data_IF_572841417109
#
_entry.id   IF_572841417109
#
_cell.length_a   1.000
_cell.length_b   1.000
_cell.length_c   1.000
_cell.angle_alpha   90.00
_cell.angle_beta   90.00
_cell.angle_gamma   90.00
#
_symmetry.space_group_name_H-M   'P 1'
#
loop_
_entity.id
_entity.type
_entity.pdbx_description
1 polymer ?
#
# COMPACT_ATOMS: atom_id res chain seq x y z
N UNK A 1 -18.47 0.70 14.56
CA UNK A 1 -17.49 1.37 13.76
C UNK A 1 -17.59 1.82 12.51
N UNK A 2 -16.94 3.22 12.08
CA UNK A 2 -16.82 4.00 11.09
C UNK A 2 -15.85 3.42 10.14
N UNK A 3 -16.19 3.70 8.62
CA UNK A 3 -15.94 3.33 7.75
C UNK A 3 -14.07 4.57 7.72
N UNK A 4 -13.04 3.30 7.32
CA UNK A 4 -11.79 4.68 7.06
C UNK A 4 -11.72 5.72 5.98
N UNK A 5 -12.54 5.34 4.82
CA UNK A 5 -13.00 6.00 3.82
C UNK A 5 -13.70 6.41 3.59
N UNK A 6 -15.16 6.61 3.84
CA UNK A 6 -16.02 7.44 3.57
C UNK A 6 -17.25 7.80 5.21
N UNK A 7 -16.60 7.53 6.37
CA UNK A 7 -17.33 7.88 7.51
C UNK A 7 -18.39 7.18 8.36
N UNK A 8 -19.04 6.43 6.74
CA UNK A 8 -20.57 5.34 7.17
C UNK A 8 -20.01 4.59 7.98
N UNK A 9 -21.37 3.73 8.49
CA UNK A 9 -21.51 2.65 9.66
C UNK A 9 -20.65 1.33 8.73
N UNK A 10 -20.27 0.63 9.49
CA UNK A 10 -19.52 -0.35 8.87
C UNK A 10 -20.48 -1.56 10.16
N UNK A 11 -21.06 -2.92 9.30
CA UNK A 11 -21.41 -4.03 9.87
C UNK A 11 -20.48 -5.27 9.92
N UNK A 12 -20.83 -6.03 10.70
CA UNK A 12 -19.93 -7.20 11.09
C UNK A 12 -20.07 -7.78 9.50
N UNK A 13 -18.88 -8.48 9.04
CA UNK A 13 -18.88 -9.39 7.66
C UNK A 13 -18.74 -10.76 7.95
N UNK A 14 -17.34 -11.01 8.42
CA UNK A 14 -17.19 -12.51 9.04
C UNK A 14 -15.81 -12.37 10.13
N UNK A 15 -15.89 -13.58 10.32
CA UNK A 15 -14.56 -13.77 11.35
C UNK A 15 -13.43 -14.70 10.78
N UNK A 16 -12.21 -14.17 10.39
CA UNK A 16 -11.27 -15.48 9.97
C UNK A 16 -9.91 -16.17 11.06
N UNK A 17 -10.32 -17.61 11.18
CA UNK A 17 -9.31 -17.88 12.26
C UNK A 17 -7.90 -18.12 11.96
N UNK A 18 -6.86 -17.60 12.56
CA UNK A 18 -5.43 -17.48 12.36
C UNK A 18 -4.75 -18.20 13.34
N UNK A 19 -3.90 -19.08 13.27
CA UNK A 19 -3.00 -20.15 14.47
C UNK A 19 -3.11 -19.01 15.56
N UNK A 20 -2.77 -18.33 16.08
CA UNK A 20 -2.60 -17.15 16.34
C UNK A 20 -3.85 -16.45 17.51
N UNK A 21 -4.68 -16.16 16.77
CA UNK A 21 -5.79 -15.29 16.94
C UNK A 21 -7.36 -15.17 16.12
N UNK A 22 -8.01 -15.05 16.19
CA UNK A 22 -9.40 -14.33 15.44
C UNK A 22 -9.33 -13.32 15.08
N UNK A 23 -9.72 -13.20 13.66
CA UNK A 23 -9.90 -11.60 13.27
C UNK A 23 -11.35 -11.06 12.21
N UNK A 24 -11.90 -10.45 13.35
CA UNK A 24 -12.94 -9.44 12.81
C UNK A 24 -12.97 -9.02 11.85
N UNK A 25 -13.77 -9.24 10.46
CA UNK A 25 -13.84 -8.11 9.76
C UNK A 25 -15.25 -7.81 9.37
N UNK A 26 -14.96 -6.12 9.37
CA UNK A 26 -16.42 -5.26 8.95
C UNK A 26 -16.43 -4.95 7.75
N UNK A 27 -17.75 -4.83 6.96
CA UNK A 27 -17.67 -4.62 5.74
C UNK A 27 -18.60 -2.66 5.53
N UNK A 28 -18.02 -1.74 5.15
CA UNK A 28 -18.77 -0.64 5.05
C UNK A 28 -20.62 -1.07 3.89
N UNK A 29 -21.65 -0.09 4.56
CA UNK A 29 -22.28 -0.37 3.91
C UNK A 29 -22.92 0.68 2.84
N UNK A 30 -21.88 1.85 2.65
CA UNK A 30 -21.91 2.60 2.00
C UNK A 30 -20.95 2.27 0.31
N UNK A 31 -19.86 2.09 0.68
CA UNK A 31 -18.69 2.24 -0.11
C UNK A 31 -18.11 0.74 -0.21
N UNK A 32 -18.73 -0.39 0.52
CA UNK A 32 -17.97 -1.60 0.43
C UNK A 32 -16.68 -2.03 0.84
N UNK A 33 -16.07 -0.94 1.20
CA UNK A 33 -14.69 -1.35 1.85
C UNK A 33 -14.83 -1.95 3.34
N UNK A 34 -13.80 -3.36 3.03
CA UNK A 34 -13.67 -3.98 4.22
C UNK A 34 -12.66 -3.83 5.10
N UNK A 35 -12.72 -3.49 6.64
CA UNK A 35 -11.63 -3.39 7.38
C UNK A 35 -11.56 -4.65 8.32
N UNK A 36 -10.66 -4.88 9.47
CA UNK A 36 -10.73 -5.91 10.28
C UNK A 36 -10.79 -4.78 11.49
N UNK A 37 -11.66 -5.03 12.77
CA UNK A 37 -11.46 -4.52 13.71
C UNK A 37 -10.90 -4.82 14.86
N UNK A 38 -10.60 -5.94 14.50
CA UNK A 38 -9.11 -6.73 15.58
C UNK A 38 -7.61 -5.61 15.94
N UNK A 39 -7.66 -5.59 13.87
CA UNK A 39 -6.15 -4.66 13.77
C UNK A 39 -6.69 -3.24 14.12
N UNK A 40 -7.61 -2.84 13.89
CA UNK A 40 -7.98 -1.21 14.32
C UNK A 40 -7.58 -1.03 15.33
N UNK A 41 -8.21 -2.07 16.46
CA UNK A 41 -8.20 -1.68 18.08
C UNK A 41 -6.82 -2.18 18.57
N UNK A 42 -5.30 -2.72 18.13
CA UNK A 42 -4.44 -2.90 18.49
C UNK A 42 -3.65 -1.34 18.52
N UNK A 43 -2.67 -1.50 19.33
CA UNK A 43 -1.74 -0.57 19.34
C UNK A 43 -0.94 -0.21 17.99
N UNK A 44 -0.48 0.63 17.90
CA UNK A 44 0.45 0.85 16.50
C UNK A 44 1.86 0.46 16.62
N UNK A 45 2.66 -0.03 18.07
CA UNK A 45 3.60 -0.18 18.43
C UNK A 45 3.22 -2.32 18.08
N UNK A 46 2.39 -2.69 18.49
CA UNK A 46 1.95 -3.86 18.75
C UNK A 46 1.58 -4.51 16.82
N UNK A 47 0.81 -4.04 16.66
CA UNK A 47 0.63 -3.92 14.78
C UNK A 47 2.43 -3.60 14.09
N UNK A 48 3.06 -2.78 14.59
CA UNK A 48 4.20 -2.88 13.50
C UNK A 48 4.90 -4.02 14.12
N UNK A 49 5.19 -4.85 15.03
CA UNK A 49 5.51 -6.03 15.28
C UNK A 49 4.82 -7.27 14.69
N UNK A 50 3.99 -6.91 14.59
CA UNK A 50 3.06 -7.80 13.81
C UNK A 50 3.58 -8.08 12.25
N UNK A 51 3.64 -6.86 11.90
CA UNK A 51 4.35 -6.37 10.54
C UNK A 51 5.82 -6.84 10.75
N UNK A 52 6.64 -6.33 10.97
CA UNK A 52 7.93 -6.62 10.93
C UNK A 52 8.32 -8.23 11.15
N UNK A 53 7.16 -9.05 11.98
CA UNK A 53 7.38 -10.52 12.11
C UNK A 53 7.13 -10.86 11.17
N UNK A 54 5.84 -10.97 10.59
CA UNK A 54 5.37 -11.29 8.98
C UNK A 54 6.19 -10.93 7.69
N UNK A 55 7.10 -9.72 7.55
CA UNK A 55 7.43 -9.45 6.80
C UNK A 55 9.23 -9.74 6.82
N UNK A 56 9.58 -9.94 7.57
CA UNK A 56 10.78 -10.70 8.17
C UNK A 56 10.94 -12.42 7.35
N UNK A 57 9.85 -13.24 7.00
CA UNK A 57 9.54 -14.40 6.96
C UNK A 57 9.26 -14.29 5.10
N UNK A 58 8.89 -13.53 4.88
CA UNK A 58 7.99 -13.44 3.48
C UNK A 58 8.72 -12.44 2.55
N UNK A 59 9.52 -11.28 2.85
CA UNK A 59 10.29 -10.58 2.32
C UNK A 59 11.41 -10.56 1.18
N UNK A 60 11.63 -10.63 0.27
CA UNK A 60 12.97 -10.65 -0.78
C UNK A 60 12.91 -12.15 -1.54
N UNK A 61 13.82 -12.18 -2.56
CA UNK A 61 14.62 -13.09 -3.60
C UNK A 61 14.65 -14.28 -2.39
N UNK A 62 15.77 -13.83 -1.26
CA UNK A 62 16.20 -14.60 -0.24
C UNK A 62 14.89 -15.84 0.96
N UNK A 63 14.13 -14.94 1.20
CA UNK A 63 13.17 -15.18 1.82
C UNK A 63 11.89 -15.86 0.95
N UNK A 64 11.69 -15.85 -0.47
CA UNK A 64 10.35 -16.12 -0.84
C UNK A 64 11.06 -16.62 -2.67
N UNK A 65 12.33 -17.50 -2.65
CA UNK A 65 12.97 -17.71 -3.99
C UNK A 65 12.21 -18.32 -5.15
N UNK A 66 10.71 -19.16 -3.95
CA UNK A 66 10.27 -20.07 -5.51
C UNK A 66 8.76 -19.34 -5.93
N UNK A 67 8.90 -17.77 -5.73
CA UNK A 67 7.47 -17.07 -6.40
C UNK A 67 7.94 -16.31 -6.81
N UNK A 68 8.25 -16.78 -8.50
CA UNK A 68 8.57 -15.76 -9.75
C UNK A 68 7.34 -14.32 -9.72
N UNK A 69 6.20 -15.03 -9.21
CA UNK A 69 4.93 -14.14 -9.67
C UNK A 69 5.46 -12.26 -8.86
N UNK A 70 5.82 -12.51 -7.73
CA UNK A 70 6.53 -11.69 -6.94
C UNK A 70 7.85 -10.88 -7.88
N UNK A 71 8.22 -11.55 -8.44
CA UNK A 71 9.57 -10.82 -9.18
C UNK A 71 8.91 -9.98 -10.48
N UNK A 72 7.87 -10.86 -11.08
CA UNK A 72 8.06 -10.91 -12.52
C UNK A 72 6.64 -9.39 -12.05
N UNK A 73 5.92 -9.21 -11.33
CA UNK A 73 4.81 -8.14 -11.47
C UNK A 73 5.90 -6.93 -10.66
N UNK A 74 7.14 -6.62 -10.05
CA UNK A 74 7.85 -5.69 -9.97
C UNK A 74 8.60 -5.10 -11.59
N UNK A 75 8.48 -6.16 -12.00
CA UNK A 75 9.45 -5.87 -13.62
C UNK A 75 7.76 -5.08 -14.51
N UNK A 76 6.78 -5.50 -13.92
CA UNK A 76 5.57 -4.88 -14.57
C UNK A 76 5.77 -3.22 -14.16
N UNK A 77 5.82 -3.08 -12.81
CA UNK A 77 5.08 -2.30 -12.00
C UNK A 77 6.59 -1.29 -12.94
N UNK A 78 7.72 -1.33 -13.41
CA UNK A 78 8.75 -0.65 -13.44
C UNK A 78 8.41 -0.29 -14.62
N UNK A 79 8.21 -1.14 -15.95
CA UNK A 79 7.83 -0.59 -17.37
C UNK A 79 6.80 0.05 -17.20
N UNK A 80 5.68 -0.04 -16.71
CA UNK A 80 4.76 1.03 -16.36
C UNK A 80 4.93 2.22 -15.66
N UNK A 81 5.82 2.80 -15.37
CA UNK A 81 6.19 3.36 -14.56
C UNK A 81 7.09 4.60 -15.46
N UNK A 82 7.96 3.53 -16.02
CA UNK A 82 9.38 4.29 -16.96
C UNK A 82 8.17 4.92 -18.02
N UNK A 83 7.13 3.97 -18.52
CA UNK A 83 6.25 4.55 -20.03
C UNK A 83 5.61 5.78 -19.38
N UNK A 84 4.97 5.76 -18.08
CA UNK A 84 4.14 6.90 -17.35
C UNK A 84 4.95 7.77 -17.79
N UNK A 85 5.99 7.55 -17.40
CA UNK A 85 7.32 9.13 -17.05
C UNK A 85 7.81 9.86 -18.95
N UNK A 86 7.46 8.52 -19.87
CA UNK A 86 7.87 8.67 -21.21
C UNK A 86 6.78 9.20 -21.61
N UNK A 87 5.26 9.02 -21.19
CA UNK A 87 4.38 9.54 -21.49
C UNK A 87 4.07 10.93 -21.46
N UNK A 88 4.96 11.31 -20.27
CA UNK A 88 4.87 12.97 -19.47
C UNK A 88 3.88 13.05 -18.43
N UNK A 89 3.24 11.80 -18.18
CA UNK A 89 2.30 11.85 -16.99
C UNK A 89 3.14 11.98 -16.04
N UNK A 90 4.20 11.09 -15.90
CA UNK A 90 5.24 11.48 -14.32
C UNK A 90 5.95 12.39 -14.89
N UNK A 91 6.69 13.27 -14.61
CA UNK A 91 8.28 14.16 -14.66
C UNK A 91 8.86 13.40 -14.24
N UNK A 92 9.53 13.43 -15.50
CA UNK A 92 11.15 12.10 -16.09
C UNK A 92 12.05 12.78 -14.91
N UNK A 93 12.54 13.77 -14.66
CA UNK A 93 13.58 14.32 -13.54
C UNK A 93 13.07 14.65 -12.44
N UNK A 94 11.89 14.26 -11.83
CA UNK A 94 11.03 14.69 -10.73
C UNK A 94 11.54 14.06 -9.30
N UNK A 95 11.71 14.57 -8.22
CA UNK A 95 12.02 13.52 -6.81
C UNK A 95 10.75 12.73 -6.64
N UNK A 96 11.08 11.23 -7.08
CA UNK A 96 10.20 10.38 -6.94
C UNK A 96 10.70 9.31 -5.35
N UNK A 97 9.51 8.86 -4.94
CA UNK A 97 9.43 7.92 -3.54
C UNK A 97 8.81 6.26 -3.51
N UNK A 98 9.53 5.64 -3.63
CA UNK A 98 8.54 4.24 -2.75
C UNK A 98 8.54 4.45 -1.29
N UNK A 99 7.27 4.72 -0.75
CA UNK A 99 6.56 4.33 0.36
C UNK A 99 6.63 3.22 0.81
N UNK A 100 7.08 2.84 1.83
CA UNK A 100 7.46 1.26 2.27
C UNK A 100 8.03 0.21 1.24
N UNK A 101 9.09 0.85 0.64
CA UNK A 101 9.31 -0.19 -0.29
C UNK A 101 9.81 -1.11 0.17
N UNK A 102 10.18 -1.86 1.79
CA UNK A 102 10.89 -3.59 1.69
C UNK A 102 11.94 -3.40 1.37
N UNK A 103 12.51 -4.08 0.80
CA UNK A 103 14.06 -4.49 0.15
C UNK A 103 14.47 -3.17 -0.83
N UNK A 104 13.36 -2.33 -1.43
CA UNK A 104 13.65 -1.63 -2.32
C UNK A 104 14.06 -2.57 -3.75
N UNK A 105 13.46 -3.62 -3.76
CA UNK A 105 13.50 -4.05 -5.58
C UNK A 105 13.00 -2.96 -6.68
N UNK A 106 12.03 -2.87 -6.25
CA UNK A 106 11.08 -1.75 -7.47
C UNK A 106 12.03 -0.78 -7.97
N UNK A 107 12.74 -0.11 -7.06
CA UNK A 107 13.93 1.17 -6.99
C UNK A 107 15.24 0.28 -8.16
N UNK A 108 15.74 -0.83 -7.71
CA UNK A 108 16.89 -1.52 -8.28
C UNK A 108 16.36 -1.74 -9.77
N UNK A 109 14.82 -2.23 -9.36
CA UNK A 109 15.04 -2.83 -11.45
C UNK A 109 14.56 -1.37 -12.15
N UNK A 110 14.18 -0.28 -11.67
CA UNK A 110 13.97 0.98 -12.49
C UNK A 110 15.54 1.43 -12.98
N UNK A 111 16.33 1.54 -11.67
CA UNK A 111 17.45 1.75 -11.62
C UNK A 111 18.49 1.13 -12.95
N UNK A 112 18.42 -0.50 -12.80
CA UNK A 112 19.03 -0.93 -13.41
C UNK A 112 18.77 -1.16 -15.25
N UNK A 113 17.23 -1.33 -15.53
CA UNK A 113 16.99 -1.57 -16.56
C UNK A 113 16.62 -0.04 -17.55
N UNK A 114 16.13 0.95 -16.28
CA UNK A 114 15.32 2.48 -17.31
C UNK A 114 16.01 3.62 -17.05
N UNK A 115 17.44 3.60 -15.92
CA UNK A 115 17.96 4.12 -15.72
C UNK A 115 17.21 5.80 -14.29
N UNK A 116 16.08 5.16 -14.11
CA UNK A 116 15.68 6.00 -13.17
C UNK A 116 16.11 6.24 -11.53
N UNK A 117 16.01 7.17 -11.07
CA UNK A 117 16.07 7.61 -10.14
C UNK A 117 14.77 7.49 -8.68
N UNK A 118 14.39 5.95 -8.08
CA UNK A 118 13.63 5.68 -7.14
C UNK A 118 13.82 6.39 -5.66
N UNK A 119 13.40 7.24 -5.05
CA UNK A 119 14.40 7.18 -3.92
C UNK A 119 13.60 5.91 -2.77
N UNK A 120 13.37 4.90 -1.63
CA UNK A 120 13.76 4.46 -1.11
C UNK A 120 12.96 4.75 0.60
N UNK A 121 12.00 4.52 0.63
CA UNK A 121 11.88 5.16 2.58
C UNK A 121 10.46 3.79 2.75
N UNK A 122 11.14 3.22 3.80
CA UNK A 122 10.62 1.95 4.74
C UNK A 122 11.01 2.19 6.36
N UNK A 123 10.14 2.76 6.79
CA UNK A 123 9.99 2.43 8.46
C UNK A 123 10.28 1.55 9.29
N UNK A 124 9.90 0.29 8.74
CA UNK A 124 10.45 -0.81 9.65
C UNK A 124 11.68 -1.80 8.84
N UNK A 125 11.65 -1.82 7.64
CA UNK A 125 13.00 -2.53 7.07
C UNK A 125 14.30 -1.39 6.88
N UNK A 126 13.92 -0.19 6.37
CA UNK A 126 14.92 0.47 6.15
C UNK A 126 16.13 0.62 7.10
N UNK A 127 17.01 -0.40 6.47
CA UNK A 127 18.11 -0.54 8.12
C UNK A 127 19.71 0.19 6.90
N UNK A 128 19.50 0.62 5.98
CA UNK A 128 20.70 0.80 4.92
C UNK A 128 20.73 2.31 5.23
N UNK A 129 21.72 2.48 4.86
CA UNK A 129 22.25 4.43 4.74
C UNK A 129 21.58 5.30 3.60
N UNK A 130 20.68 4.35 2.92
CA UNK A 130 20.67 4.95 1.27
C UNK A 130 19.14 5.24 1.35
N UNK A 131 18.79 4.89 2.51
CA UNK A 131 17.04 5.16 2.59
C UNK A 131 17.03 6.28 3.14
N UNK A 132 15.61 7.07 2.82
CA UNK A 132 15.35 8.20 3.24
C UNK A 132 14.95 8.04 4.62
N UNK A 133 14.98 8.94 6.02
CA UNK A 133 14.85 9.02 7.34
C UNK A 133 13.62 9.89 7.38
N UNK A 134 13.11 9.75 8.35
CA UNK A 134 11.51 10.58 8.60
C UNK A 134 11.41 11.84 8.43
N UNK A 135 12.76 12.34 8.76
CA UNK A 135 13.04 14.39 8.20
C UNK A 135 13.24 13.91 7.15
N UNK A 136 13.44 13.32 6.01
CA UNK A 136 13.30 13.53 4.49
C UNK A 136 11.76 13.35 3.83
N UNK A 137 10.98 12.76 4.68
CA UNK A 137 9.74 12.80 4.20
C UNK A 137 8.94 14.33 4.57
N UNK A 138 9.45 15.07 3.85
CA UNK A 138 8.43 16.41 3.61
C UNK A 138 6.91 16.18 3.30
N UNK A 139 5.76 16.63 3.49
CA UNK A 139 5.16 16.72 2.65
C UNK A 139 5.18 17.84 1.38
N UNK A 140 4.17 17.30 0.52
CA UNK A 140 4.03 18.38 -0.50
C UNK A 140 5.44 18.36 -1.68
N UNK A 141 6.55 17.63 -1.39
CA UNK A 141 8.23 17.42 -2.11
C UNK A 141 8.49 16.56 -3.50
N UNK A 142 7.30 14.99 -3.05
CA UNK A 142 7.45 14.52 -4.23
C UNK A 142 6.44 14.61 -5.15
N UNK A 143 7.12 14.56 -6.88
CA UNK A 143 6.50 14.77 -8.16
C UNK A 143 6.19 13.32 -7.92
N UNK A 144 6.43 12.09 -8.04
CA UNK A 144 6.25 10.89 -7.94
C UNK A 144 5.51 10.33 -6.77
N UNK A 145 5.02 10.02 -6.18
CA UNK A 145 4.87 9.03 -4.59
C UNK A 145 4.25 7.79 -5.22
N UNK A 146 5.15 6.33 -4.66
CA UNK A 146 4.51 5.16 -5.38
C UNK A 146 4.34 4.26 -3.93
N UNK A 147 3.41 3.27 -4.02
CA UNK A 147 2.48 2.36 -2.32
C UNK A 147 2.92 0.79 -3.53
N UNK A 148 3.48 0.28 -3.30
CA UNK A 148 3.50 -1.21 -3.65
C UNK A 148 2.76 -2.53 -2.76
N UNK A 149 1.57 -2.45 -2.54
CA UNK A 149 1.00 -3.43 -1.31
C UNK A 149 1.40 -2.87 -0.04
N UNK A 150 0.85 -1.72 0.22
CA UNK A 150 1.00 -1.37 1.37
C UNK A 150 -0.63 -0.80 1.89
N UNK A 151 -1.52 -0.10 1.47
CA UNK A 151 -2.94 0.19 1.51
C UNK A 151 -3.78 -1.19 2.22
N UNK A 152 -3.63 -2.10 2.11
CA UNK A 152 -4.03 -3.17 2.34
C UNK A 152 -3.56 -3.04 4.05
N UNK A 153 -2.63 -2.53 4.79
CA UNK A 153 -2.01 -3.02 6.04
C UNK A 153 -2.50 -1.34 6.90
N UNK A 154 -3.48 -0.97 6.13
CA UNK A 154 -3.70 1.06 7.00
C UNK A 154 -4.85 1.00 8.16
N UNK A 155 -4.78 0.38 8.77
CA UNK A 155 -5.67 0.65 10.23
C UNK A 155 -6.24 1.56 10.65
N UNK A 156 -5.77 2.86 10.12
CA UNK A 156 -6.36 4.28 10.39
C UNK A 156 -6.26 5.13 9.74
N UNK A 157 -7.41 6.25 9.40
CA UNK A 157 -7.29 7.50 7.96
C UNK A 157 -5.99 8.12 8.43
N UNK A 158 -5.30 8.43 9.18
CA UNK A 158 -4.11 8.93 9.41
C UNK A 158 -2.91 8.85 8.64
N UNK A 159 -2.76 6.98 8.25
CA UNK A 159 -2.00 6.41 7.11
C UNK A 159 -2.13 6.56 5.93
N UNK A 160 -3.35 6.89 5.18
CA UNK A 160 -3.97 7.31 4.03
C UNK A 160 -3.48 9.26 3.85
N UNK A 161 -3.45 9.52 4.47
CA UNK A 161 -3.41 11.01 5.03
C UNK A 161 -1.96 11.54 5.07
N UNK A 162 -1.37 10.76 5.77
CA UNK A 162 0.25 10.88 6.02
C UNK A 162 1.08 10.39 4.65
N UNK A 163 0.54 9.52 4.05
CA UNK A 163 1.58 9.00 2.12
C UNK A 163 0.78 10.09 1.25
N UNK A 164 -0.60 10.74 1.18
CA UNK A 164 -1.00 11.66 0.42
C UNK A 164 -0.52 12.84 0.47
N UNK A 165 -0.04 13.15 1.44
CA UNK A 165 0.30 14.85 2.02
C UNK A 165 1.98 14.60 1.43
N UNK A 166 2.40 13.64 1.17
CA UNK A 166 4.17 13.76 0.29
C UNK A 166 3.85 14.16 -0.75
N UNK A 167 2.74 14.08 -1.73
CA UNK A 167 2.56 14.21 -3.32
C UNK A 167 2.37 15.60 -3.34
N UNK A 168 3.46 15.85 -4.17
CA UNK A 168 3.72 17.46 -4.96
C UNK A 168 2.45 18.16 -5.33
N UNK A 169 1.83 19.52 -5.12
CA UNK A 169 1.02 19.79 -5.67
C UNK A 169 0.32 19.46 -7.03
N UNK A 170 1.36 19.17 -8.53
CA UNK A 170 1.29 18.79 -9.50
C UNK A 170 1.71 16.88 -9.52
N UNK A 171 1.74 16.21 -8.38
CA UNK A 171 2.73 15.24 -8.50
C UNK A 171 1.64 14.25 -8.78
N UNK A 172 2.10 12.92 -8.52
CA UNK A 172 1.43 12.05 -9.61
C UNK A 172 1.44 10.80 -7.93
N UNK A 173 0.09 10.37 -7.78
CA UNK A 173 0.32 9.28 -6.91
C UNK A 173 0.07 8.21 -7.22
N UNK A 174 0.63 6.58 -7.02
CA UNK A 174 0.79 5.55 -7.88
C UNK A 174 0.66 4.99 -6.21
N UNK A 175 -0.51 4.24 -6.75
CA UNK A 175 -1.12 2.93 -5.80
C UNK A 175 -1.37 1.59 -6.24
N UNK A 176 -0.43 1.24 -5.44
CA UNK A 176 -0.52 -0.69 -5.68
C UNK A 176 -0.85 -1.48 -4.85
N UNK A 177 -3.08 -2.12 -4.70
CA UNK A 177 -3.12 -2.92 -3.82
C UNK A 177 -4.36 -3.24 -4.34
N UNK A 178 -4.41 -4.63 -4.05
CA UNK A 178 -6.02 -5.21 -4.59
C UNK A 178 -7.46 -4.47 -4.54
N UNK A 179 -8.00 -4.48 -5.83
CA UNK A 179 -9.14 -3.49 -5.86
C UNK A 179 -10.39 -4.55 -6.74
N UNK A 180 -11.60 -4.45 -6.05
CA UNK A 180 -12.03 -5.26 -6.53
C UNK A 180 -13.91 -4.71 -6.09
N UNK A 181 -15.08 -5.23 -7.38
CA UNK A 181 -16.09 -4.11 -7.30
C UNK A 181 -16.86 -5.19 -6.04
N UNK A 182 -16.79 -6.06 -5.62
CA UNK A 182 -17.15 -6.69 -4.40
C UNK A 182 -15.97 -7.35 -3.52
N UNK A 183 -15.88 -7.00 -2.23
CA UNK A 183 -15.04 -8.00 -1.77
C UNK A 183 -15.10 -9.32 -1.48
N UNK A 184 -14.94 -10.51 -1.47
CA UNK A 184 -15.08 -11.66 -1.03
C UNK A 184 -15.54 -12.23 0.33
N UNK A 185 -16.86 -12.43 0.63
CA UNK A 185 -17.22 -12.52 2.00
C UNK A 185 -16.46 -14.16 2.32
N UNK A 186 -16.09 -14.95 1.24
CA UNK A 186 -14.86 -15.91 1.70
C UNK A 186 -13.62 -15.69 2.25
N UNK A 187 -13.04 -16.54 3.80
CA UNK A 187 -12.17 -15.88 4.42
C UNK A 187 -11.07 -16.64 3.84
N UNK A 188 -11.33 -17.93 2.92
CA UNK A 188 -10.16 -18.32 1.83
C UNK A 188 -9.51 -17.40 1.16
N UNK A 189 -10.33 -16.82 0.89
CA UNK A 189 -9.43 -15.44 -0.68
C UNK A 189 -8.65 -15.06 -0.17
N UNK A 190 -7.59 -15.73 -1.03
CA UNK A 190 -5.74 -15.11 -1.48
C UNK A 190 -5.28 -13.89 -0.29
N UNK A 191 -6.16 -12.59 -0.50
CA UNK A 191 -6.09 -11.63 0.24
C UNK A 191 -6.13 -11.26 1.50
N UNK A 192 -6.91 -12.33 2.40
CA UNK A 192 -7.18 -12.27 3.69
C UNK A 192 -6.39 -13.74 4.05
N UNK A 193 -5.07 -14.25 3.36
CA UNK A 193 -4.15 -15.17 3.87
C UNK A 193 -3.36 -14.79 4.56
N UNK A 194 -2.62 -13.00 4.32
CA UNK A 194 -1.40 -12.50 4.73
C UNK A 194 -2.31 -11.92 6.31
N UNK A 195 -1.68 -12.37 7.43
CA UNK A 195 -2.85 -11.64 8.77
C UNK A 195 -2.40 -10.31 9.19
N UNK A 196 -1.46 -9.91 8.93
CA UNK A 196 -1.26 -8.06 8.46
C UNK A 196 -1.66 -7.69 7.52
N UNK A 197 -2.67 -8.16 6.43
CA UNK A 197 -3.87 -7.32 5.52
C UNK A 197 -5.42 -7.05 6.12
N UNK A 198 -5.16 -5.61 6.30
CA UNK A 198 -6.29 -5.40 7.44
C UNK A 198 -7.03 -4.37 6.77
N UNK A 199 -6.97 -3.92 5.15
CA UNK A 199 -7.64 -3.38 4.43
C UNK A 199 -8.14 -3.66 3.37
N UNK A 200 -9.15 -3.38 2.70
CA UNK A 200 -9.77 -4.11 1.33
C UNK A 200 -10.54 -3.40 0.95
N UNK A 201 -9.89 -3.03 -0.84
CA UNK A 201 -10.58 -1.53 -1.77
C UNK A 201 -11.49 -2.22 -2.50
N UNK A 202 -12.84 -1.35 -2.60
CA UNK A 202 -13.82 -1.44 -3.76
C UNK A 202 -13.26 -0.54 -5.32
N UNK A 203 -13.31 -0.63 -5.75
CA UNK A 203 -13.39 0.64 -7.32
C UNK A 203 -14.15 1.73 -6.63
N UNK A 204 -15.55 1.61 -5.81
CA UNK A 204 -16.19 2.49 -5.08
C UNK A 204 -15.46 3.22 -3.62
N UNK A 205 -14.75 2.51 -3.22
CA UNK A 205 -14.12 2.96 -1.86
C UNK A 205 -12.58 3.52 -2.72
N UNK A 206 -12.15 3.13 -3.45
CA UNK A 206 -10.73 3.99 -3.73
C UNK A 206 -11.68 5.57 -4.57
N UNK A 207 -12.70 5.62 -5.35
CA UNK A 207 -12.57 6.56 -6.39
C UNK A 207 -13.30 7.21 -4.86
N UNK A 208 -14.19 6.85 -4.05
CA UNK A 208 -14.74 8.15 -2.94
C UNK A 208 -12.88 8.72 -2.56
N UNK A 209 -12.20 7.85 -2.08
CA UNK A 209 -10.85 8.22 -1.47
C UNK A 209 -9.82 9.29 -1.93
N UNK A 210 -9.72 8.92 -3.75
CA UNK A 210 -9.35 9.86 -4.89
C UNK A 210 -9.75 11.11 -5.16
N UNK A 211 -11.34 11.40 -4.79
CA UNK A 211 -12.32 12.28 -4.91
C UNK A 211 -11.87 13.12 -3.74
N UNK A 212 -11.65 12.80 -2.34
CA UNK A 212 -11.65 13.33 -1.26
C UNK A 212 -10.54 13.87 -1.10
N UNK A 213 -9.59 13.78 -1.88
CA UNK A 213 -7.92 14.22 -1.94
C UNK A 213 -8.23 15.09 -2.95
N UNK A 214 -8.78 15.56 -4.33
CA UNK A 214 -9.42 16.27 -5.54
C UNK A 214 -8.53 15.49 -6.10
N UNK A 215 -7.86 14.24 -6.44
CA UNK A 215 -6.93 13.29 -7.81
C UNK A 215 -8.16 13.18 -8.39
N UNK A 216 -7.26 13.49 -10.16
CA UNK A 216 -8.25 12.46 -11.56
C UNK A 216 -7.20 11.65 -11.43
N UNK A 217 -8.25 10.31 -11.22
CA UNK A 217 -7.76 8.74 -11.23
C UNK A 217 -8.40 8.19 -12.42
N UNK A 218 -7.71 7.37 -12.62
CA UNK A 218 -8.43 5.77 -13.10
C UNK A 218 -7.91 4.76 -12.36
N UNK A 219 -8.37 3.50 -12.37
CA UNK A 219 -8.67 2.12 -11.47
C UNK A 219 -8.15 1.30 -12.88
N UNK A 220 -7.12 0.57 -12.77
CA UNK A 220 -7.13 -0.70 -13.28
C UNK A 220 -6.92 -1.95 -13.02
#
# INVERSE_FOLDING_TARGET
MNCLVCDSSMVYYFTKSFHSCDVEYYKCTHCGFVSSKTHREMSEEKFGLLNCAYHQTYQGKDSNPDDPRWFHRLNIQAEVIDDAAFLGLIKADGKWVDYACGGGELSSILAAKYGRNLLNYDKYMGKENSYLKNEDMIPRTFDFVITTSVFEHFTKKKHFAAVESLVGKTGVFGIHTVVCEEIPQDPQWFYYTPIVHCSFFTNKAMSILFNQWGYSSSIY
#
